data_IF_306619916979
#
_entry.id   IF_306619916979
#
_cell.length_a   1.000
_cell.length_b   1.000
_cell.length_c   1.000
_cell.angle_alpha   90.00
_cell.angle_beta   90.00
_cell.angle_gamma   90.00
#
_symmetry.space_group_name_H-M   'P 1'
#
loop_
_entity.id
_entity.type
_entity.pdbx_description
1 polymer ?
#
# COMPACT_ATOMS: atom_id res chain seq x y z
N UNK A 1 -28.99 -30.41 8.29
CA UNK A 1 -28.20 -30.26 9.17
C UNK A 1 -27.78 -28.70 8.97
N UNK A 2 -28.63 -28.22 10.21
CA UNK A 2 -28.69 -26.73 10.73
C UNK A 2 -27.38 -26.05 10.44
N UNK A 3 -27.18 -25.05 9.51
CA UNK A 3 -26.00 -24.09 9.24
C UNK A 3 -25.70 -23.43 11.13
N UNK A 4 -25.28 -23.63 11.80
CA UNK A 4 -24.79 -22.90 12.95
C UNK A 4 -23.79 -22.24 12.61
N UNK A 5 -24.12 -20.37 12.58
CA UNK A 5 -23.46 -19.72 12.55
C UNK A 5 -21.84 -19.65 13.01
N UNK A 6 -20.94 -19.64 12.23
CA UNK A 6 -19.67 -19.92 12.29
C UNK A 6 -19.22 -18.63 13.61
N UNK A 7 -19.18 -18.89 14.64
CA UNK A 7 -18.53 -17.88 15.73
C UNK A 7 -17.48 -16.87 15.32
N UNK A 8 -17.67 -15.98 15.14
CA UNK A 8 -16.67 -15.20 14.72
C UNK A 8 -15.08 -15.23 14.86
N UNK A 9 -14.66 -16.11 16.94
CA UNK A 9 -13.62 -16.63 16.59
C UNK A 9 -13.40 -18.42 15.80
N UNK A 10 -14.14 -19.12 15.41
CA UNK A 10 -13.76 -20.16 14.33
C UNK A 10 -13.24 -19.47 13.55
N UNK A 11 -13.99 -18.25 12.54
CA UNK A 11 -12.82 -17.98 11.63
C UNK A 11 -11.68 -17.05 12.18
N UNK A 12 -11.92 -16.77 12.80
CA UNK A 12 -9.98 -15.87 13.16
C UNK A 12 -9.12 -17.44 13.39
N UNK A 13 -9.63 -18.04 13.98
CA UNK A 13 -8.80 -19.58 14.12
C UNK A 13 -8.36 -20.51 12.53
N UNK A 14 -9.37 -20.38 11.91
CA UNK A 14 -9.04 -21.02 10.69
C UNK A 14 -8.69 -20.33 9.25
N UNK A 15 -8.00 -18.59 9.68
CA UNK A 15 -7.34 -17.89 9.01
C UNK A 15 -6.00 -17.55 9.89
N UNK A 16 -6.19 -17.89 11.06
CA UNK A 16 -4.81 -17.44 12.26
C UNK A 16 -3.23 -17.87 11.43
N UNK A 17 -3.32 -18.96 10.74
CA UNK A 17 -1.98 -19.24 10.29
C UNK A 17 -1.64 -17.92 9.09
N UNK A 18 -2.37 -17.73 8.08
CA UNK A 18 -2.37 -16.64 7.30
C UNK A 18 -2.15 -15.01 7.57
N UNK A 19 -3.01 -15.41 8.66
CA UNK A 19 -3.04 -13.34 9.22
C UNK A 19 -1.80 -13.61 9.73
N UNK A 20 -1.28 -14.09 10.88
CA UNK A 20 0.04 -14.32 11.59
C UNK A 20 0.49 -14.09 10.23
N UNK A 21 1.24 -15.16 9.01
CA UNK A 21 2.06 -14.72 8.27
C UNK A 21 1.87 -13.17 7.54
N UNK A 22 0.51 -12.86 7.51
CA UNK A 22 1.01 -10.99 7.21
C UNK A 22 1.42 -10.26 8.15
N UNK A 23 1.25 -10.39 9.48
CA UNK A 23 1.35 -9.80 10.40
C UNK A 23 3.28 -9.88 10.67
N UNK A 24 3.33 -10.87 10.68
CA UNK A 24 5.37 -11.02 10.36
C UNK A 24 5.32 -10.34 9.09
N UNK A 25 4.91 -10.74 7.92
CA UNK A 25 5.42 -9.66 7.06
C UNK A 25 5.23 -8.50 6.86
N UNK A 26 4.22 -7.95 7.55
CA UNK A 26 3.99 -6.56 7.45
C UNK A 26 5.36 -6.00 8.19
N UNK A 27 5.60 -6.62 9.58
CA UNK A 27 6.81 -6.31 10.68
C UNK A 27 8.07 -6.13 9.87
N UNK A 28 8.31 -7.70 9.06
CA UNK A 28 9.34 -7.02 8.13
C UNK A 28 9.29 -6.09 7.23
N UNK A 29 8.28 -6.07 6.25
CA UNK A 29 8.79 -5.07 5.12
C UNK A 29 8.67 -3.82 5.24
N UNK A 30 7.21 -3.28 6.40
CA UNK A 30 6.71 -1.93 6.87
C UNK A 30 7.99 -1.32 7.30
N UNK A 31 8.95 -1.98 7.78
CA UNK A 31 10.26 -1.69 8.51
C UNK A 31 11.42 -1.15 7.89
N UNK A 32 11.63 -2.15 6.80
CA UNK A 32 12.76 -2.30 5.69
C UNK A 32 12.79 -0.65 4.84
N UNK A 33 11.50 0.44 4.45
CA UNK A 33 11.91 1.29 3.52
C UNK A 33 12.21 2.28 4.84
N UNK A 34 11.60 2.71 5.97
CA UNK A 34 11.91 3.95 7.09
C UNK A 34 13.71 3.36 7.50
N UNK A 35 13.99 2.08 7.46
CA UNK A 35 15.15 1.82 8.18
C UNK A 35 16.41 1.82 7.06
N UNK A 36 16.21 2.02 6.26
CA UNK A 36 16.52 1.99 5.01
C UNK A 36 16.86 3.72 4.55
N UNK A 37 16.12 4.66 4.40
CA UNK A 37 16.42 5.95 4.57
C UNK A 37 17.01 6.11 5.70
N UNK A 38 16.80 5.89 7.01
CA UNK A 38 17.87 6.43 7.81
C UNK A 38 19.30 5.62 7.64
N UNK A 39 19.15 4.51 7.49
CA UNK A 39 20.30 4.08 7.20
C UNK A 39 21.59 4.37 6.17
N UNK A 40 20.82 5.07 4.64
CA UNK A 40 21.65 5.37 3.75
C UNK A 40 21.93 6.70 4.04
N UNK A 41 21.05 7.58 4.75
CA UNK A 41 21.88 8.80 5.76
C UNK A 41 22.66 8.62 6.60
N UNK A 42 23.29 7.65 7.49
CA UNK A 42 24.24 7.67 8.69
C UNK A 42 25.19 6.89 7.50
N UNK A 43 24.53 6.62 6.49
CA UNK A 43 26.47 5.65 5.49
C UNK A 43 26.41 6.77 4.25
N UNK A 44 26.16 7.82 4.44
CA UNK A 44 26.30 9.27 3.54
C UNK A 44 25.80 8.63 2.25
N UNK A 45 24.37 8.11 1.77
CA UNK A 45 23.81 8.48 0.55
C UNK A 45 23.56 9.57 0.26
N UNK A 46 23.23 10.06 -0.51
CA UNK A 46 22.51 11.48 -1.39
C UNK A 46 21.46 11.10 -1.64
N UNK A 47 20.58 12.42 -0.74
CA UNK A 47 19.54 12.29 -0.72
C UNK A 47 18.50 11.74 -2.20
N UNK A 48 19.35 11.97 -3.55
CA UNK A 48 18.27 11.34 -4.76
C UNK A 48 18.83 9.45 -4.35
N UNK A 49 20.01 8.96 -3.84
CA UNK A 49 20.26 7.80 -4.15
C UNK A 49 18.58 7.20 -3.06
N UNK A 50 18.62 7.81 -2.05
CA UNK A 50 17.63 7.38 -0.74
C UNK A 50 16.32 7.08 -1.52
N UNK A 51 15.85 8.34 -2.46
CA UNK A 51 14.84 8.73 -3.10
C UNK A 51 14.68 7.34 -4.18
N UNK A 52 15.98 7.13 -5.04
CA UNK A 52 16.27 5.91 -5.60
C UNK A 52 15.61 4.63 -4.74
N UNK A 53 15.98 4.07 -4.13
CA UNK A 53 15.71 2.56 -3.15
C UNK A 53 14.13 2.97 -3.22
N UNK A 54 13.67 3.99 -2.99
CA UNK A 54 11.60 4.28 -2.79
C UNK A 54 11.15 3.29 -3.93
N UNK A 55 11.83 4.45 -4.79
CA UNK A 55 11.33 4.15 -6.31
C UNK A 55 12.08 2.25 -7.44
N UNK A 56 12.55 1.95 -6.65
CA UNK A 56 12.89 0.65 -7.24
C UNK A 56 11.96 0.06 -6.55
N UNK A 57 11.79 -0.48 -5.22
CA UNK A 57 11.11 -1.09 -4.39
C UNK A 57 9.63 -0.71 -5.37
N UNK A 58 8.58 -0.25 -5.56
CA UNK A 58 7.43 0.28 -5.94
C UNK A 58 7.68 -0.05 -7.61
N UNK A 59 8.79 0.18 -8.14
CA UNK A 59 8.84 -1.24 -9.50
C UNK A 59 8.78 -2.45 -9.35
N UNK A 60 9.57 -2.54 -8.67
CA UNK A 60 9.59 -4.28 -8.30
C UNK A 60 8.34 -4.88 -7.90
N UNK A 61 8.00 -4.25 -6.78
CA UNK A 61 6.41 -4.43 -6.68
C UNK A 61 5.17 -4.56 -7.70
N UNK A 62 4.89 -3.83 -8.65
CA UNK A 62 4.54 -3.55 -9.55
C UNK A 62 4.62 -4.87 -10.05
N UNK A 63 6.18 -5.45 -11.06
CA UNK A 63 6.67 -6.17 -11.25
C UNK A 63 6.25 -8.03 -10.14
N UNK A 64 6.24 -7.67 -9.47
CA UNK A 64 5.63 -8.71 -8.57
C UNK A 64 4.44 -9.39 -8.65
N UNK A 65 3.76 -8.17 -8.25
CA UNK A 65 2.08 -8.02 -8.61
C UNK A 65 1.45 -8.86 -10.04
N UNK A 66 2.44 -8.74 -10.84
CA UNK A 66 2.00 -8.77 -12.88
C UNK A 66 2.43 -10.42 -12.86
N UNK A 67 3.96 -10.23 -12.22
CA UNK A 67 4.31 -12.23 -12.06
C UNK A 67 3.93 -12.98 -11.22
N UNK A 68 3.12 -12.39 -9.66
CA UNK A 68 3.45 -13.81 -9.04
C UNK A 68 2.58 -14.62 -8.91
N UNK A 69 0.90 -14.04 -9.82
CA UNK A 69 -0.13 -15.20 -10.85
C UNK A 69 0.79 -16.19 -11.22
N UNK A 70 1.35 -16.20 -12.27
CA UNK A 70 2.14 -17.07 -13.31
C UNK A 70 3.01 -18.02 -12.22
N UNK A 71 3.57 -17.67 -11.26
CA UNK A 71 4.51 -18.39 -10.63
C UNK A 71 3.53 -19.40 -9.63
N UNK A 72 3.03 -18.66 -9.44
CA UNK A 72 1.76 -19.46 -8.55
C UNK A 72 1.07 -20.37 -9.31
N UNK A 73 0.86 -20.08 -10.57
CA UNK A 73 0.23 -21.53 -11.17
C UNK A 73 1.18 -22.08 -11.79
N UNK A 74 2.60 -22.57 -11.49
CA UNK A 74 3.69 -22.93 -12.28
C UNK A 74 4.09 -24.15 -11.09
N UNK A 75 4.33 -23.46 -9.54
CA UNK A 75 4.61 -24.26 -8.54
C UNK A 75 3.60 -24.57 -7.28
N UNK A 76 2.70 -23.69 -6.89
CA UNK A 76 1.46 -23.72 -6.31
C UNK A 76 1.79 -22.43 -5.27
N UNK A 77 0.53 -21.86 -4.81
CA UNK A 77 0.83 -21.33 -4.08
C UNK A 77 1.60 -21.42 -2.61
N UNK A 78 2.11 -22.35 -1.92
CA UNK A 78 3.39 -22.40 -1.08
C UNK A 78 4.51 -22.81 -0.98
N UNK A 79 5.20 -22.71 -1.98
CA UNK A 79 6.40 -22.85 -2.64
C UNK A 79 6.48 -21.74 -3.57
N UNK A 80 5.32 -20.99 -4.39
CA UNK A 80 6.05 -19.26 -5.06
C UNK A 80 5.85 -18.50 -3.43
N UNK A 81 5.28 -18.61 -2.32
CA UNK A 81 5.45 -17.87 -0.86
C UNK A 81 7.00 -18.54 -0.06
N UNK A 82 7.43 -19.65 -0.36
CA UNK A 82 8.47 -19.79 0.13
C UNK A 82 10.02 -19.36 -0.84
N UNK A 83 9.68 -19.26 -2.15
CA UNK A 83 10.13 -18.86 -2.55
C UNK A 83 10.66 -17.45 -2.48
N UNK A 84 9.12 -16.37 -2.40
CA UNK A 84 9.27 -14.66 -1.93
C UNK A 84 10.03 -14.81 -1.00
N UNK A 85 9.71 -15.39 0.27
CA UNK A 85 9.99 -15.20 1.17
C UNK A 85 11.74 -15.39 1.83
N UNK A 86 11.98 -16.61 0.98
CA UNK A 86 13.38 -16.49 0.76
C UNK A 86 14.12 -15.76 0.04
N UNK A 87 13.51 -15.34 -0.99
CA UNK A 87 14.72 -14.66 -1.75
C UNK A 87 14.18 -12.92 -1.25
N UNK A 88 13.15 -12.67 -0.30
CA UNK A 88 13.21 -11.53 0.27
C UNK A 88 14.00 -11.45 1.66
N UNK A 89 14.09 -12.32 2.18
CA UNK A 89 14.99 -12.57 3.28
C UNK A 89 16.74 -12.30 2.86
N UNK A 90 16.80 -13.17 1.75
CA UNK A 90 18.34 -12.72 1.02
C UNK A 90 18.79 -11.64 0.94
N UNK A 91 17.62 -10.80 0.53
CA UNK A 91 18.14 -9.45 -0.05
C UNK A 91 18.09 -8.28 1.38
N UNK A 92 17.26 -8.79 2.33
CA UNK A 92 17.95 -7.95 3.71
C UNK A 92 19.22 -8.40 4.30
N UNK A 93 19.35 -9.74 4.77
CA UNK A 93 20.81 -10.13 4.92
C UNK A 93 21.79 -9.41 3.89
N UNK A 94 21.86 -9.60 2.77
CA UNK A 94 22.68 -8.81 1.41
C UNK A 94 23.40 -7.42 1.99
N UNK A 95 22.28 -6.42 2.67
CA UNK A 95 22.16 -4.52 2.42
C UNK A 95 23.38 -4.32 3.12
N UNK A 96 23.49 -5.56 4.44
CA UNK A 96 25.05 -4.53 5.47
C UNK A 96 26.09 -5.52 4.70
N UNK A 97 25.76 -6.27 3.89
CA UNK A 97 27.28 -6.98 3.18
C UNK A 97 27.54 -6.36 2.14
N UNK A 98 26.81 -5.45 1.60
CA UNK A 98 27.01 -4.87 0.16
C UNK A 98 26.64 -3.18 -0.01
N UNK A 99 27.42 -2.41 1.48
CA UNK A 99 26.74 -0.94 1.10
C UNK A 99 26.87 -0.18 0.05
N UNK A 100 26.41 -0.32 -1.05
CA UNK A 100 26.13 0.91 -1.70
C UNK A 100 24.86 1.26 -1.93
N UNK A 101 24.51 2.40 -2.41
CA UNK A 101 23.27 2.84 -3.00
C UNK A 101 22.60 2.18 -4.44
N UNK A 102 23.24 1.55 -5.30
CA UNK A 102 22.72 1.05 -6.10
C UNK A 102 22.41 -0.49 -6.29
N UNK A 103 23.34 -1.05 -5.46
CA UNK A 103 22.72 -2.21 -4.64
C UNK A 103 21.77 -2.40 -3.78
N UNK A 104 21.95 -1.75 -2.98
CA UNK A 104 20.41 -1.50 -1.89
C UNK A 104 19.35 -1.04 -3.03
N UNK A 105 19.19 -0.69 -4.11
CA UNK A 105 18.69 -0.06 -4.93
C UNK A 105 18.17 -1.27 -5.88
N UNK A 106 19.13 -2.16 -6.33
CA UNK A 106 18.56 -3.84 -6.61
C UNK A 106 17.54 -4.26 -5.50
N UNK A 107 18.14 -4.24 -4.36
CA UNK A 107 17.88 -5.01 -3.65
C UNK A 107 16.32 -4.81 -2.96
N UNK A 108 16.45 -3.37 -3.07
CA UNK A 108 14.57 -2.74 -2.74
C UNK A 108 13.50 -3.43 -4.21
N UNK A 109 14.28 -3.39 -5.44
CA UNK A 109 13.27 -3.77 -6.09
C UNK A 109 13.56 -5.14 -6.15
N UNK A 110 14.12 -5.90 -6.13
CA UNK A 110 13.97 -7.57 -5.45
C UNK A 110 12.40 -8.17 -4.16
N UNK A 111 12.76 -6.89 -3.06
CA UNK A 111 12.45 -7.10 -1.96
C UNK A 111 11.16 -6.63 -2.07
N UNK A 112 10.56 -5.40 -3.21
CA UNK A 112 9.39 -5.18 -3.65
C UNK A 112 8.81 -6.15 -4.23
N UNK A 113 9.32 -6.82 -5.30
CA UNK A 113 8.89 -8.11 -5.83
C UNK A 113 8.26 -8.87 -4.97
N UNK A 114 9.15 -9.63 -4.17
CA UNK A 114 8.91 -10.55 -3.12
C UNK A 114 7.46 -10.30 -2.49
N UNK A 115 7.60 -9.25 -2.02
CA UNK A 115 6.65 -8.62 -0.83
C UNK A 115 5.47 -8.41 -1.87
N UNK A 116 4.94 -8.29 -2.83
CA UNK A 116 3.97 -8.58 -3.57
C UNK A 116 3.70 -9.87 -4.27
N UNK A 117 4.36 -10.59 -4.50
CA UNK A 117 4.29 -11.85 -4.31
C UNK A 117 3.36 -12.84 -3.24
N UNK A 118 4.53 -12.58 -1.83
CA UNK A 118 3.93 -13.12 -0.78
C UNK A 118 2.27 -12.49 -0.76
N UNK A 119 1.58 -11.30 -0.74
CA UNK A 119 0.43 -10.54 -0.32
C UNK A 119 -0.33 -11.40 -1.59
N UNK A 120 0.17 -11.23 -2.67
CA UNK A 120 -0.77 -12.23 -3.49
C UNK A 120 -0.86 -13.74 -3.48
N UNK A 121 -0.10 -14.28 -3.29
CA UNK A 121 -0.51 -15.78 -2.82
C UNK A 121 -1.60 -15.93 -1.59
N UNK A 122 -1.51 -14.88 -0.18
CA UNK A 122 -2.28 -14.59 1.04
C UNK A 122 -3.59 -14.67 -0.03
N UNK A 123 -3.49 -13.63 -0.04
CA UNK A 123 -4.73 -12.80 -1.27
C UNK A 123 -5.58 -14.01 -1.89
N UNK A 124 -5.02 -14.27 -2.92
CA UNK A 124 -5.72 -15.53 -3.51
C UNK A 124 -5.63 -16.99 -2.70
N UNK A 125 -5.23 -17.32 -1.49
CA UNK A 125 -5.58 -18.12 -0.77
C UNK A 125 -6.84 -17.66 0.18
N UNK A 126 -6.90 -16.30 0.76
CA UNK A 126 -8.10 -15.82 1.47
C UNK A 126 -9.01 -16.04 0.57
N UNK A 127 -9.40 -15.34 -0.61
CA UNK A 127 -10.49 -15.20 -1.53
C UNK A 127 -11.24 -16.65 -1.85
N UNK A 128 -10.36 -17.67 -1.89
CA UNK A 128 -10.71 -19.10 -2.55
C UNK A 128 -11.33 -19.92 -1.31
N UNK A 129 -10.86 -19.56 0.24
CA UNK A 129 -11.53 -20.54 1.00
C UNK A 129 -12.67 -19.77 2.10
N UNK A 130 -13.18 -18.17 1.47
CA UNK A 130 -14.09 -17.88 2.26
C UNK A 130 -15.46 -17.75 1.58
N UNK A 131 -16.54 -18.06 1.92
CA UNK A 131 -18.34 -18.03 1.92
C UNK A 131 -18.19 -16.53 1.70
N UNK A 132 -19.21 -16.61 0.62
CA UNK A 132 -20.01 -15.03 0.69
C UNK A 132 -20.06 -14.43 1.48
N UNK A 133 -20.95 -15.45 2.56
CA UNK A 133 -21.76 -14.68 3.77
C UNK A 133 -20.55 -13.94 4.99
N UNK A 134 -19.65 -14.99 4.80
CA UNK A 134 -18.25 -14.58 5.75
C UNK A 134 -17.31 -13.18 4.85
N UNK A 135 -17.23 -13.04 3.81
CA UNK A 135 -16.17 -12.97 2.97
C UNK A 135 -16.24 -11.30 3.62
N UNK A 136 -16.91 -10.31 3.83
CA UNK A 136 -16.49 -8.70 4.70
C UNK A 136 -16.00 -9.34 6.00
N UNK A 137 -16.17 -10.14 7.11
CA UNK A 137 -15.87 -10.18 8.29
C UNK A 137 -14.33 -10.63 7.45
N UNK A 138 -14.09 -11.81 7.19
CA UNK A 138 -12.65 -12.12 6.90
C UNK A 138 -11.50 -11.28 6.22
N UNK A 139 -12.50 -10.44 5.49
CA UNK A 139 -11.34 -9.50 5.01
C UNK A 139 -11.26 -8.19 5.39
N UNK A 140 -12.77 -8.15 6.73
CA UNK A 140 -12.02 -6.91 7.36
C UNK A 140 -10.77 -7.33 8.91
N UNK A 141 -11.29 -8.37 9.26
CA UNK A 141 -9.67 -8.77 9.72
C UNK A 141 -8.70 -8.84 9.12
N UNK A 142 -8.45 -9.42 7.82
CA UNK A 142 -7.05 -9.45 7.17
C UNK A 142 -6.39 -7.81 7.09
N UNK A 143 -7.86 -6.39 6.70
CA UNK A 143 -7.13 -5.54 6.80
C UNK A 143 -6.60 -4.84 8.37
N UNK A 144 -7.57 -5.26 9.18
CA UNK A 144 -7.10 -4.70 10.53
C UNK A 144 -5.29 -5.69 11.54
N UNK A 145 -5.82 -6.67 11.04
CA UNK A 145 -3.91 -7.35 10.46
C UNK A 145 -2.93 -6.46 9.83
N UNK A 146 -3.26 -6.21 8.61
CA UNK A 146 -2.58 -6.03 7.83
C UNK A 146 -1.90 -4.80 7.88
N UNK A 147 -3.32 -3.51 8.37
CA UNK A 147 -2.94 -2.31 9.19
C UNK A 147 -2.13 -2.00 10.30
N UNK A 148 -2.36 -3.15 11.26
CA UNK A 148 -2.12 -3.07 12.91
C UNK A 148 -0.67 -3.27 12.95
N UNK A 149 -0.16 -4.41 11.73
CA UNK A 149 1.21 -5.09 11.73
C UNK A 149 1.86 -3.54 10.96
N UNK A 150 0.94 -2.92 9.94
CA UNK A 150 1.98 -1.57 9.78
C UNK A 150 2.53 -0.61 10.55
N UNK A 151 0.97 -0.66 11.70
CA UNK A 151 1.57 0.22 12.73
C UNK A 151 2.94 0.35 13.61
N UNK A 152 2.74 -1.10 13.82
CA UNK A 152 3.85 -1.79 14.95
C UNK A 152 5.19 -1.71 13.75
N UNK A 153 4.85 -2.03 12.59
CA UNK A 153 7.10 -2.09 11.74
C UNK A 153 6.94 -0.67 11.97
N UNK A 154 5.95 0.49 12.05
CA UNK A 154 6.79 1.85 11.88
C UNK A 154 7.37 2.18 12.85
N UNK A 155 6.50 1.85 14.54
CA UNK A 155 7.00 2.35 15.62
C UNK A 155 8.06 1.34 16.04
N UNK A 156 8.53 0.19 15.66
CA UNK A 156 9.55 -0.89 15.65
C UNK A 156 11.46 0.35 15.10
N UNK A 157 10.64 1.35 14.33
CA UNK A 157 11.99 2.25 13.82
C UNK A 157 12.62 2.85 14.57
N UNK A 158 12.23 3.08 16.16
CA UNK A 158 12.32 3.78 17.31
C UNK A 158 13.51 2.83 17.77
N UNK A 159 13.64 1.56 17.82
CA UNK A 159 14.15 0.36 18.39
C UNK A 159 15.16 -0.16 17.44
N UNK A 160 14.91 0.14 15.72
CA UNK A 160 15.97 -0.41 15.04
C UNK A 160 17.18 0.55 14.82
N UNK A 161 18.15 -0.07 15.35
CA UNK A 161 19.78 0.80 14.90
C UNK A 161 19.74 1.12 13.41
N UNK A 162 19.60 2.18 13.24
CA UNK A 162 20.23 2.24 11.58
C UNK A 162 21.70 1.70 11.04
N UNK A 163 22.02 1.77 9.52
CA UNK A 163 22.67 0.88 9.60
C UNK A 163 23.71 -0.24 10.41
N UNK A 164 23.06 -0.77 11.22
CA UNK A 164 23.28 -1.91 12.13
C UNK A 164 22.83 -3.31 11.03
N UNK A 165 23.34 -4.43 11.25
CA UNK A 165 23.11 -5.73 10.11
C UNK A 165 22.48 -6.16 11.55
N UNK A 166 22.04 -5.97 12.70
CA UNK A 166 21.45 -6.38 13.92
C UNK A 166 19.81 -6.29 13.35
N UNK A 167 19.28 -4.96 12.74
CA UNK A 167 18.21 -4.55 12.29
C UNK A 167 18.30 -5.42 11.04
N UNK A 168 18.88 -5.43 10.46
CA UNK A 168 18.39 -5.76 9.17
C UNK A 168 17.91 -7.41 8.85
N UNK A 169 19.25 -7.81 9.90
CA UNK A 169 18.56 -9.55 10.68
C UNK A 169 17.59 -9.71 11.06
N UNK A 170 16.89 -9.00 12.14
CA UNK A 170 15.74 -9.10 12.75
C UNK A 170 15.24 -9.00 11.68
N UNK A 171 14.80 -7.62 10.71
CA UNK A 171 13.76 -7.99 9.55
C UNK A 171 13.97 -9.24 8.37
N UNK A 172 14.97 -10.20 8.34
CA UNK A 172 14.82 -10.76 7.95
C UNK A 172 14.47 -12.20 8.17
N UNK A 173 14.71 -12.14 9.35
CA UNK A 173 13.88 -13.54 10.23
C UNK A 173 12.18 -13.42 10.62
N UNK A 174 12.18 -11.75 10.56
CA UNK A 174 10.52 -12.01 10.54
C UNK A 174 9.77 -12.10 8.76
N UNK A 175 10.63 -11.58 7.85
CA UNK A 175 10.15 -12.24 6.61
C UNK A 175 9.93 -13.91 6.49
N UNK A 176 11.36 -14.40 7.21
CA UNK A 176 11.61 -15.50 7.10
C UNK A 176 10.33 -16.32 8.14
N UNK A 177 9.90 -15.96 8.81
CA UNK A 177 9.26 -16.29 9.94
C UNK A 177 7.56 -16.45 9.23
N UNK A 178 7.67 -15.54 8.67
CA UNK A 178 6.05 -15.57 8.05
C UNK A 178 6.00 -16.39 7.44
N UNK A 179 6.79 -17.70 6.99
CA UNK A 179 6.66 -18.90 6.08
C UNK A 179 6.08 -19.92 7.23
N UNK A 180 6.31 -19.74 8.23
CA UNK A 180 5.98 -20.83 9.48
C UNK A 180 4.99 -20.80 9.63
N UNK A 181 3.99 -19.98 9.76
CA UNK A 181 2.34 -20.59 10.01
C UNK A 181 1.69 -21.29 8.57
N UNK A 182 2.78 -20.36 7.25
CA UNK A 182 1.45 -21.22 6.17
C UNK A 182 1.95 -22.42 5.68
N UNK A 183 3.12 -22.59 5.80
CA UNK A 183 3.38 -23.63 5.55
C UNK A 183 3.16 -24.87 6.51
N UNK A 184 3.08 -24.74 7.98
CA UNK A 184 2.08 -25.78 9.01
C UNK A 184 0.85 -25.52 9.04
N UNK A 185 0.31 -24.93 8.00
CA UNK A 185 -1.33 -24.47 7.96
C UNK A 185 -1.66 -26.14 7.39
N UNK A 186 -2.58 -27.01 7.86
CA UNK A 186 -3.77 -28.15 6.99
C UNK A 186 -4.93 -27.44 6.22
N UNK A 187 -5.13 -26.31 5.80
CA UNK A 187 -5.67 -25.55 5.02
C UNK A 187 -5.14 -26.05 3.58
N UNK A 188 -6.50 -26.66 2.48
CA UNK A 188 -5.81 -26.98 1.22
C UNK A 188 -5.48 -25.96 0.39
N UNK A 189 -4.29 -26.34 -0.34
CA UNK A 189 -3.93 -24.84 -1.31
C UNK A 189 -5.49 -24.88 -2.20
N UNK A 190 -5.50 -23.28 -2.47
CA UNK A 190 -6.65 -23.26 -3.68
C UNK A 190 -6.40 -23.48 -5.26
N UNK A 191 -7.15 -24.16 -6.32
CA UNK A 191 -6.60 -24.39 -7.13
C UNK A 191 -6.32 -22.78 -7.95
N UNK A 192 -4.98 -23.03 -9.01
CA UNK A 192 -4.41 -21.49 -9.26
C UNK A 192 -5.63 -21.15 -10.65
N UNK A 193 -6.13 -20.26 -10.54
CA UNK A 193 -6.81 -19.51 -11.83
C UNK A 193 -6.07 -18.75 -12.65
N UNK A 194 -6.11 -18.41 -13.67
CA UNK A 194 -5.82 -17.98 -15.01
C UNK A 194 -4.71 -16.71 -14.08
N UNK A 195 -3.86 -16.42 -14.49
CA UNK A 195 -3.36 -14.87 -14.44
C UNK A 195 -4.08 -13.84 -15.04
N UNK A 196 -4.53 -12.46 -14.72
CA UNK A 196 -5.14 -11.78 -14.93
C UNK A 196 -4.51 -10.83 -16.23
N UNK A 197 -4.88 -10.64 -17.35
CA UNK A 197 -4.44 -9.48 -18.06
C UNK A 197 -4.34 -8.20 -17.92
N UNK A 198 -2.93 -7.81 -18.16
CA UNK A 198 -2.93 -6.51 -17.80
C UNK A 198 -3.35 -5.34 -18.81
N UNK A 199 -4.19 -4.99 -18.70
CA UNK A 199 -5.07 -3.98 -20.25
C UNK A 199 -5.12 -2.25 -19.33
N UNK A 200 -3.87 -1.67 -19.24
CA UNK A 200 -4.01 -0.56 -18.64
C UNK A 200 -4.93 0.63 -19.83
N UNK A 201 -5.17 0.34 -21.22
CA UNK A 201 -5.97 1.42 -22.40
C UNK A 201 -7.36 0.91 -21.63
N UNK A 202 -8.16 -0.12 -20.71
CA UNK A 202 -9.18 -0.63 -19.97
C UNK A 202 -9.24 0.53 -18.95
N UNK A 203 -8.60 1.07 -18.36
CA UNK A 203 -8.89 1.59 -16.84
C UNK A 203 -9.31 2.82 -17.46
N UNK A 204 -8.12 3.76 -18.39
CA UNK A 204 -8.37 5.13 -19.28
C UNK A 204 -9.73 5.10 -19.90
N UNK A 205 -10.00 4.22 -20.58
CA UNK A 205 -11.18 3.93 -21.29
C UNK A 205 -12.69 4.01 -20.48
N UNK A 206 -12.52 3.16 -19.38
CA UNK A 206 -13.82 3.20 -18.51
C UNK A 206 -13.69 4.57 -17.54
N UNK A 207 -12.48 4.74 -16.90
CA UNK A 207 -12.49 6.31 -16.11
C UNK A 207 -11.60 7.04 -16.22
N UNK A 208 -10.98 7.96 -16.67
CA UNK A 208 -9.89 8.63 -17.02
C UNK A 208 -9.39 9.43 -15.53
N UNK A 209 -10.58 9.84 -14.51
CA UNK A 209 -10.49 10.45 -13.60
C UNK A 209 -10.31 9.26 -12.80
N UNK A 210 -10.66 8.13 -12.39
CA UNK A 210 -9.92 7.14 -11.85
C UNK A 210 -8.44 6.80 -12.02
N UNK A 211 -8.39 6.84 -13.07
CA UNK A 211 -6.63 6.86 -13.48
C UNK A 211 -5.91 7.70 -12.48
N UNK A 212 -6.30 8.83 -13.14
CA UNK A 212 -5.74 10.34 -11.68
C UNK A 212 -5.98 10.12 -10.67
N UNK A 213 -7.05 9.45 -9.99
CA UNK A 213 -6.70 9.44 -9.23
C UNK A 213 -6.05 8.31 -8.18
N UNK A 214 -5.76 7.23 -8.89
CA UNK A 214 -4.89 6.34 -8.54
C UNK A 214 -3.64 6.82 -8.82
N UNK A 215 -3.02 7.38 -9.97
CA UNK A 215 -1.86 8.31 -9.48
C UNK A 215 -0.98 8.96 -8.74
N UNK A 216 -1.97 9.99 -8.19
CA UNK A 216 -2.14 10.92 -7.27
C UNK A 216 -1.98 9.99 -5.85
N UNK A 217 -2.81 8.98 -6.10
CA UNK A 217 -2.34 8.11 -4.69
C UNK A 217 -1.27 7.61 -4.80
N UNK A 218 -0.71 6.99 -5.62
CA UNK A 218 0.34 6.53 -5.78
C UNK A 218 1.44 7.25 -5.19
N UNK A 219 1.43 9.12 -5.89
CA UNK A 219 2.57 9.74 -5.90
C UNK A 219 2.15 10.55 -4.23
N UNK A 220 1.32 10.39 -3.61
CA UNK A 220 1.10 10.79 -1.77
C UNK A 220 1.29 9.58 -1.25
N UNK A 221 0.98 9.00 -1.52
CA UNK A 221 1.47 7.48 -0.58
C UNK A 221 2.90 6.94 -0.88
N UNK A 222 3.81 6.90 -1.55
CA UNK A 222 4.62 6.64 -2.04
C UNK A 222 5.80 7.81 -1.41
N UNK A 223 6.17 8.88 -1.61
CA UNK A 223 6.33 10.06 -0.72
C UNK A 223 6.79 10.17 0.12
N UNK A 224 5.64 10.21 0.63
CA UNK A 224 5.55 9.85 2.77
C UNK A 224 5.54 8.68 3.23
N UNK A 225 5.47 7.87 2.28
CA UNK A 225 6.00 5.98 3.03
C UNK A 225 8.09 5.91 2.88
N UNK A 226 8.36 6.12 1.57
CA UNK A 226 9.75 6.35 1.19
C UNK A 226 10.71 7.58 1.57
N UNK A 227 10.23 8.57 1.60
CA UNK A 227 11.20 9.94 1.53
C UNK A 227 10.34 10.76 3.38
N UNK A 228 9.53 10.47 3.74
CA UNK A 228 8.81 10.72 4.79
C UNK A 228 9.76 10.83 5.90
N UNK A 229 10.70 9.75 6.10
CA UNK A 229 11.33 9.72 7.02
C UNK A 229 12.91 10.44 7.21
N UNK A 230 13.07 11.05 5.76
CA UNK A 230 13.66 11.83 5.16
C UNK A 230 13.51 13.35 6.12
N UNK A 231 12.33 13.58 5.50
CA UNK A 231 11.47 14.41 6.07
C UNK A 231 11.37 14.96 7.53
N UNK A 232 11.45 13.61 8.81
CA UNK A 232 11.18 13.44 9.74
C UNK A 232 12.87 13.83 10.09
N UNK A 233 13.86 13.00 10.07
CA UNK A 233 14.80 13.66 10.06
C UNK A 233 15.22 15.39 10.06
N UNK A 234 15.05 15.65 8.70
CA UNK A 234 15.56 17.11 8.51
C UNK A 234 14.54 18.36 9.07
N UNK A 235 13.82 17.86 9.67
CA UNK A 235 13.00 18.89 10.67
C UNK A 235 13.48 18.17 12.22
N UNK A 236 14.35 17.72 12.37
CA UNK A 236 15.23 17.45 14.08
C UNK A 236 14.35 16.17 14.71
N UNK A 237 13.21 15.48 13.74
CA UNK A 237 12.99 14.25 14.74
C UNK A 237 13.91 13.37 14.83
N UNK A 238 14.12 12.40 16.01
CA UNK A 238 14.67 11.47 16.55
C UNK A 238 14.08 10.29 15.79
N UNK A 239 14.75 8.89 15.75
CA UNK A 239 14.36 7.95 15.46
C UNK A 239 13.00 7.30 15.78
N UNK A 240 12.77 7.29 16.80
CA UNK A 240 11.69 7.19 17.63
C UNK A 240 10.46 7.92 17.25
N UNK A 241 10.70 9.44 17.34
CA UNK A 241 9.47 10.48 16.76
C UNK A 241 9.29 9.77 15.48
N UNK A 242 9.95 9.77 14.46
CA UNK A 242 9.96 9.42 12.98
C UNK A 242 8.80 7.83 12.78
N UNK A 243 9.21 7.18 13.83
CA UNK A 243 8.51 6.17 13.98
C UNK A 243 6.59 6.58 14.17
N UNK A 244 7.23 7.19 15.77
CA UNK A 244 5.77 7.79 15.66
C UNK A 244 4.78 8.42 14.40
N UNK A 245 5.73 9.93 13.96
CA UNK A 245 5.12 10.41 12.92
C UNK A 245 4.98 8.95 11.76
N UNK A 246 5.47 8.60 11.24
CA UNK A 246 4.71 7.16 10.29
C UNK A 246 3.46 6.58 10.95
N UNK A 247 3.67 6.14 12.17
CA UNK A 247 2.64 5.38 12.45
C UNK A 247 1.43 6.23 12.50
N UNK A 248 1.21 7.54 12.73
CA UNK A 248 0.21 8.82 12.95
C UNK A 248 -0.21 8.92 11.35
N UNK A 249 0.51 9.11 10.68
CA UNK A 249 -0.37 8.71 9.06
C UNK A 249 -0.85 7.11 8.91
N UNK A 250 -0.43 6.37 8.95
CA UNK A 250 -0.89 4.94 9.09
C UNK A 250 -2.26 5.14 9.92
N UNK A 251 -2.16 5.50 10.58
CA UNK A 251 -3.48 5.25 11.87
C UNK A 251 -4.23 6.41 10.99
N UNK A 252 -4.28 7.58 10.59
CA UNK A 252 -5.08 8.40 10.13
C UNK A 252 -5.63 8.44 8.76
N UNK A 253 -4.63 7.60 8.18
CA UNK A 253 -5.15 6.77 7.29
C UNK A 253 -6.12 5.64 7.19
N UNK A 254 -6.52 4.55 8.53
CA UNK A 254 -7.01 3.64 8.73
C UNK A 254 -8.23 4.44 9.12
N UNK A 255 -7.95 5.30 10.20
CA UNK A 255 -9.60 5.92 10.37
C UNK A 255 -10.31 6.35 9.42
N UNK A 256 -9.87 7.11 8.48
CA UNK A 256 -10.74 7.70 7.55
C UNK A 256 -11.32 6.45 6.61
N UNK A 257 -11.39 5.81 6.39
CA UNK A 257 -11.39 4.52 5.43
C UNK A 257 -13.10 4.51 5.84
N UNK A 258 -13.71 4.11 6.74
CA UNK A 258 -14.71 4.54 7.49
C UNK A 258 -15.62 5.51 7.03
N UNK A 259 -15.43 6.51 7.44
CA UNK A 259 -16.39 8.29 7.25
C UNK A 259 -16.10 8.23 5.19
N UNK A 260 -14.94 8.03 4.69
CA UNK A 260 -14.76 7.91 3.13
C UNK A 260 -15.44 6.89 2.44
N UNK A 261 -15.71 5.98 3.06
CA UNK A 261 -16.82 5.04 2.69
C UNK A 261 -17.90 5.03 2.50
N UNK A 262 -18.27 5.77 4.16
CA UNK A 262 -19.73 6.30 3.97
C UNK A 262 -20.20 7.36 3.17
N UNK A 263 -19.39 8.01 3.04
CA UNK A 263 -19.31 9.42 2.10
C UNK A 263 -19.50 9.22 0.54
N UNK A 264 -19.09 8.34 0.26
CA UNK A 264 -18.83 7.39 -1.31
C UNK A 264 -20.00 6.84 -1.78
N UNK A 265 -20.66 6.15 -0.75
CA UNK A 265 -21.77 5.39 -0.69
C UNK A 265 -22.99 6.44 -0.88
N UNK A 266 -22.79 7.23 -0.40
CA UNK A 266 -24.57 8.28 -0.26
C UNK A 266 -24.03 9.39 -0.83
N UNK A 267 -23.02 9.68 -1.98
CA UNK A 267 -22.86 10.68 -2.59
C UNK A 267 -22.41 10.79 -3.92
N UNK A 268 -21.93 11.31 -4.75
CA UNK A 268 -21.40 11.17 -6.02
C UNK A 268 -19.74 11.25 -5.53
N UNK A 269 -19.15 9.85 -5.82
CA UNK A 269 -17.68 9.74 -5.44
C UNK A 269 -16.83 10.55 -6.21
N UNK A 270 -16.94 11.45 -6.94
CA UNK A 270 -16.25 12.19 -8.12
C UNK A 270 -15.83 13.62 -7.33
N UNK A 271 -17.11 14.12 -6.26
CA UNK A 271 -17.31 15.31 -5.54
C UNK A 271 -16.82 14.60 -3.44
N UNK A 272 -16.80 13.36 -3.52
CA UNK A 272 -16.31 12.81 -2.46
C UNK A 272 -14.38 12.95 -3.12
N UNK A 273 -14.43 12.87 -4.22
CA UNK A 273 -13.08 12.67 -4.47
C UNK A 273 -12.25 14.06 -5.02
N UNK A 274 -13.29 15.26 -5.13
CA UNK A 274 -12.81 16.57 -4.55
C UNK A 274 -12.38 16.94 -2.99
N UNK A 275 -13.64 16.30 -2.46
CA UNK A 275 -13.54 16.74 -0.22
C UNK A 275 -11.90 16.25 -0.37
N UNK A 276 -12.00 14.89 -0.49
CA UNK A 276 -10.45 14.25 -0.02
C UNK A 276 -9.03 15.16 -0.70
N UNK A 277 -9.68 15.49 -1.88
CA UNK A 277 -8.42 16.02 -2.44
C UNK A 277 -8.27 17.36 -2.22
N UNK A 278 -9.01 18.70 -1.96
CA UNK A 278 -8.89 19.68 -1.05
C UNK A 278 -8.60 19.25 0.35
N UNK A 279 -9.01 18.54 1.35
CA UNK A 279 -8.44 17.91 2.22
C UNK A 279 -6.93 17.70 2.76
N UNK A 280 -6.12 16.59 1.30
CA UNK A 280 -5.11 16.57 1.09
C UNK A 280 -4.12 17.94 0.89
N UNK A 281 -4.80 18.86 -0.08
CA UNK A 281 -4.05 20.05 0.11
C UNK A 281 -4.10 20.71 1.31
N UNK A 282 -4.76 20.54 2.08
CA UNK A 282 -4.80 21.77 3.70
C UNK A 282 -4.37 20.60 4.47
N UNK A 283 -3.88 19.65 3.83
CA UNK A 283 -3.32 18.38 4.95
C UNK A 283 -1.68 18.78 4.92
N UNK A 284 -1.78 19.48 3.62
CA UNK A 284 -0.26 19.56 3.16
C UNK A 284 0.64 20.81 3.94
N UNK A 285 -0.65 21.99 3.76
CA UNK A 285 0.00 23.27 4.36
C UNK A 285 -0.45 23.38 5.36
N UNK A 286 -1.03 22.46 6.28
CA UNK A 286 -0.98 22.41 7.65
C UNK A 286 0.41 21.69 8.24
N UNK A 287 0.77 20.59 7.48
CA UNK A 287 1.86 20.06 8.39
C UNK A 287 3.17 20.97 7.88
N UNK A 288 3.01 21.78 6.86
CA UNK A 288 4.42 22.93 6.94
C UNK A 288 4.33 23.34 7.75
N UNK A 289 3.32 24.25 8.08
CA UNK A 289 3.00 25.33 8.94
C UNK A 289 3.12 25.00 10.11
N UNK A 290 2.52 23.92 10.65
CA UNK A 290 2.98 23.76 11.82
C UNK A 290 4.53 22.74 12.53
N UNK A 291 5.48 22.63 11.49
CA UNK A 291 6.33 22.03 11.23
C UNK A 291 7.88 22.10 12.41
N UNK A 292 7.20 24.01 13.03
CA UNK A 292 8.12 25.15 14.13
C UNK A 292 7.16 24.71 15.04
N UNK A 293 5.99 24.32 15.11
CA UNK A 293 5.38 24.10 16.86
C UNK A 293 5.57 23.37 17.43
N UNK A 294 6.68 21.60 17.29
CA UNK A 294 6.69 21.23 18.34
C UNK A 294 6.46 19.67 17.63
N UNK A 295 6.63 18.54 18.14
CA UNK A 295 7.11 17.20 17.88
C UNK A 295 5.05 16.93 17.70
N UNK A 296 4.40 16.83 18.51
CA UNK A 296 3.11 16.74 18.71
C UNK A 296 2.02 17.51 17.41
N UNK A 297 2.85 19.09 17.09
CA UNK A 297 1.89 19.22 15.87
C UNK A 297 2.02 18.65 15.09
N UNK A 298 3.61 18.26 14.79
CA UNK A 298 3.74 17.26 13.32
C UNK A 298 2.95 15.93 13.16
N UNK A 299 3.13 15.18 14.18
CA UNK A 299 2.45 13.98 14.74
C UNK A 299 0.65 13.94 14.15
N UNK A 300 0.07 15.09 14.98
CA UNK A 300 -1.39 15.47 14.55
C UNK A 300 -0.79 15.62 12.70
N UNK A 301 -0.48 16.89 12.16
CA UNK A 301 -0.34 17.03 10.63
C UNK A 301 -0.16 15.73 10.17
N UNK A 302 0.58 14.64 10.27
CA UNK A 302 1.03 13.62 9.94
C UNK A 302 -0.61 12.49 9.99
N UNK A 303 -1.00 12.65 10.81
CA UNK A 303 -2.33 12.21 10.70
C UNK A 303 -3.59 12.51 9.99
N UNK A 304 -3.22 13.80 10.02
CA UNK A 304 -4.44 14.78 8.69
C UNK A 304 -4.49 14.18 7.65
N UNK A 305 -2.53 14.24 7.42
CA UNK A 305 -2.64 13.99 6.30
C UNK A 305 -2.94 12.54 5.58
N UNK A 306 -2.68 11.35 6.32
CA UNK A 306 -3.06 10.43 6.08
C UNK A 306 -4.55 10.40 6.06
N UNK A 307 -5.31 10.84 7.00
CA UNK A 307 -6.79 10.72 6.88
C UNK A 307 -7.48 11.38 5.45
N UNK A 308 -6.73 12.42 4.88
CA UNK A 308 -7.26 12.82 3.78
C UNK A 308 -6.76 12.01 2.64
N UNK A 309 -5.27 11.66 2.42
CA UNK A 309 -4.90 10.53 0.94
C UNK A 309 -4.91 9.68 0.85
N UNK A 310 -5.19 8.64 1.94
CA UNK A 310 -4.88 7.45 1.84
C UNK A 310 -6.33 7.11 1.20
N UNK A 311 -7.65 7.75 1.34
CA UNK A 311 -8.94 6.96 0.67
C UNK A 311 -9.05 7.56 -0.66
N UNK A 312 -8.01 8.45 -0.97
CA UNK A 312 -8.20 8.64 -2.61
C UNK A 312 -8.13 7.51 -3.75
N UNK A 313 -6.94 6.22 -3.33
CA UNK A 313 -7.29 5.46 -3.98
C UNK A 313 -8.67 4.62 -3.99
N UNK A 314 -9.23 4.36 -3.38
CA UNK A 314 -9.99 3.19 -2.62
C UNK A 314 -11.07 4.15 -3.28
N UNK A 315 -11.60 5.23 -3.50
CA UNK A 315 -12.61 6.00 -3.81
C UNK A 315 -12.70 5.82 -5.62
N UNK A 316 -11.16 6.35 -5.76
CA UNK A 316 -11.11 6.09 -7.28
C UNK A 316 -11.39 5.18 -8.14
N UNK A 317 -11.16 3.89 -7.13
CA UNK A 317 -11.34 2.44 -7.37
C UNK A 317 -12.95 1.95 -7.69
N UNK A 318 -13.43 2.19 -6.46
CA UNK A 318 -14.54 2.37 -6.91
C UNK A 318 -15.58 3.00 -7.32
N UNK A 319 -14.94 4.19 -7.81
CA UNK A 319 -15.74 5.08 -9.18
C UNK A 319 -15.48 4.27 -10.41
N UNK A 320 -14.32 3.70 -10.86
CA UNK A 320 -13.69 3.04 -12.04
C UNK A 320 -14.79 1.98 -12.06
N UNK A 321 -15.04 0.92 -10.92
CA UNK A 321 -15.82 -0.22 -10.63
C UNK A 321 -17.37 0.03 -11.11
N UNK A 322 -17.89 1.58 -10.89
CA UNK A 322 -19.35 1.46 -11.06
C UNK A 322 -19.39 1.65 -12.56
N UNK A 323 -18.51 1.63 -13.56
CA UNK A 323 -18.25 1.78 -14.88
C UNK A 323 -18.35 0.20 -15.79
N UNK A 324 -17.79 -0.76 -14.78
CA UNK A 324 -17.05 -1.66 -15.43
C UNK A 324 -18.04 -3.21 -15.29
N UNK A 325 -18.25 -3.93 -16.33
CA UNK A 325 -18.97 -5.56 -16.50
C UNK A 325 -18.32 -6.29 -15.75
N UNK A 326 -18.71 -7.19 -15.17
CA UNK A 326 -18.62 -8.49 -14.16
C UNK A 326 -17.40 -8.79 -15.02
N UNK A 327 -17.55 -9.57 -15.81
CA UNK A 327 -16.11 -9.75 -16.68
C UNK A 327 -14.61 -8.39 -16.74
N UNK A 328 -15.19 -7.55 -16.43
CA UNK A 328 -13.90 -6.66 -16.96
C UNK A 328 -12.69 -6.33 -15.40
N UNK A 329 -13.53 -6.75 -14.10
CA UNK A 329 -13.38 -6.30 -12.93
C UNK A 329 -12.36 -6.45 -12.07
N UNK A 330 -11.80 -7.83 -12.64
CA UNK A 330 -10.21 -8.37 -12.58
C UNK A 330 -9.26 -7.29 -13.44
N UNK A 331 -9.50 -7.46 -14.53
CA UNK A 331 -8.35 -6.44 -15.36
C UNK A 331 -8.46 -5.24 -15.24
N UNK A 332 -9.82 -4.59 -14.57
CA UNK A 332 -9.60 -2.94 -14.79
C UNK A 332 -9.09 -3.06 -12.92
N UNK A 333 -9.20 -3.52 -12.12
CA UNK A 333 -8.15 -3.55 -11.07
C UNK A 333 -6.89 -3.58 -11.50
N UNK A 334 -6.16 -4.55 -12.09
CA UNK A 334 -4.74 -4.76 -12.67
C UNK A 334 -4.75 -3.24 -13.60
N UNK A 335 -5.58 -2.82 -14.25
CA UNK A 335 -5.02 -1.44 -14.96
C UNK A 335 -4.88 -0.42 -13.72
N UNK A 336 -5.79 -0.24 -12.72
CA UNK A 336 -5.41 0.67 -11.83
C UNK A 336 -4.38 0.77 -10.88
N UNK A 337 -4.12 -1.07 -10.75
CA UNK A 337 -2.92 -0.87 -10.52
C UNK A 337 -1.53 -0.63 -11.19
N UNK A 338 -1.42 -0.70 -12.19
CA UNK A 338 -0.46 -0.15 -13.09
C UNK A 338 -0.26 1.36 -13.44
N UNK A 339 -1.50 2.25 -13.22
CA UNK A 339 -1.11 3.43 -13.20
C UNK A 339 -1.28 4.19 -11.52
N UNK A 340 -1.19 3.25 -10.45
CA UNK A 340 -0.82 3.88 -9.19
C UNK A 340 0.70 3.22 -9.10
N UNK A 341 1.37 2.37 -10.14
CA UNK A 341 2.58 2.15 -10.08
C UNK A 341 2.81 3.10 -10.56
N UNK A 342 2.69 3.39 -11.77
CA UNK A 342 3.49 5.24 -12.12
C UNK A 342 3.89 5.80 -11.50
N UNK A 343 2.40 6.47 -10.52
CA UNK A 343 2.71 7.85 -9.77
C UNK A 343 4.07 7.35 -8.64
N UNK A 344 3.71 6.00 -7.79
CA UNK A 344 4.48 5.17 -6.84
C UNK A 344 5.89 5.33 -6.99
N UNK A 345 6.26 4.81 -8.14
CA UNK A 345 7.55 4.39 -8.92
C UNK A 345 8.45 5.71 -9.35
N UNK A 346 7.51 7.18 -9.39
CA UNK A 346 8.33 8.04 -10.02
C UNK A 346 8.50 9.06 -8.64
N UNK A 347 7.58 8.51 -7.93
CA UNK A 347 7.03 9.92 -7.21
C UNK A 347 8.07 9.71 -5.95
N UNK A 348 9.26 9.13 -5.38
CA UNK A 348 10.13 8.75 -4.48
C UNK A 348 11.22 9.82 -4.61
N UNK A 349 11.84 9.59 -6.51
CA UNK A 349 12.88 9.88 -6.82
C UNK A 349 12.72 11.63 -7.27
N UNK A 350 11.49 11.63 -7.94
CA UNK A 350 11.16 13.11 -7.69
C UNK A 350 10.64 13.87 -6.66
N UNK A 351 10.45 13.47 -5.64
CA UNK A 351 10.35 14.16 -4.20
C UNK A 351 11.57 14.01 -3.43
N UNK A 352 12.38 13.08 -3.73
CA UNK A 352 13.73 13.45 -2.88
C UNK A 352 14.68 14.64 -3.93
N UNK A 353 14.60 14.51 -5.13
CA UNK A 353 14.91 15.32 -5.78
C UNK A 353 14.79 16.63 -5.38
N UNK A 354 13.63 17.58 -5.41
CA UNK A 354 12.34 18.20 -4.52
C UNK A 354 13.02 18.73 -3.67
N UNK A 355 13.50 17.91 -2.22
CA UNK A 355 13.77 18.10 -0.70
C UNK A 355 15.24 18.73 -0.82
N UNK A 356 16.45 17.89 -2.04
CA UNK A 356 17.38 18.39 -1.95
C UNK A 356 17.65 19.60 -2.54
N UNK A 357 16.47 20.03 -3.54
CA UNK A 357 16.65 21.51 -4.40
C UNK A 357 16.09 22.60 -3.03
N UNK A 358 14.88 22.36 -2.32
CA UNK A 358 13.97 23.42 -2.19
C UNK A 358 13.80 23.17 -0.42
N UNK A 359 14.65 21.79 0.07
CA UNK A 359 14.33 21.80 1.53
C UNK A 359 13.04 20.68 1.96
N UNK A 360 12.94 20.39 3.33
CA UNK A 360 12.08 19.54 3.05
C UNK A 360 10.13 19.57 2.95
N UNK A 361 10.04 20.58 2.95
CA UNK A 361 8.52 21.37 3.05
C UNK A 361 8.13 21.06 1.36
N UNK A 362 9.16 20.75 0.33
CA UNK A 362 9.03 20.38 -0.95
C UNK A 362 8.07 18.91 -0.91
N UNK A 363 8.36 18.02 -0.25
CA UNK A 363 7.36 16.98 -0.51
C UNK A 363 6.44 17.43 -0.65
N UNK A 364 5.41 18.04 0.97
CA UNK A 364 4.32 18.36 0.77
C UNK A 364 3.74 19.54 0.03
N UNK A 365 4.40 20.11 -0.79
CA UNK A 365 4.11 21.03 -1.87
C UNK A 365 4.40 20.02 -3.22
N UNK A 366 4.66 18.99 -3.40
CA UNK A 366 4.78 18.56 -4.76
C UNK A 366 3.25 17.19 -4.60
N UNK A 367 3.42 16.79 -3.30
CA UNK A 367 1.85 16.20 -3.06
C UNK A 367 0.70 17.06 -3.41
N UNK A 368 0.59 18.56 -2.82
CA UNK A 368 0.04 19.22 -3.05
C UNK A 368 -0.85 19.88 -4.15
N UNK A 369 0.34 20.23 -4.79
CA UNK A 369 0.28 20.43 -6.68
C UNK A 369 -0.30 18.80 -7.78
N UNK A 370 0.20 17.77 -6.59
CA UNK A 370 -0.55 16.89 -7.50
C UNK A 370 -2.12 16.42 -7.32
N UNK A 371 -2.23 17.03 -6.03
CA UNK A 371 -3.75 17.03 -5.84
C UNK A 371 -4.68 18.25 -6.94
N UNK A 372 -3.72 19.27 -6.55
CA UNK A 372 -4.32 20.32 -7.68
C UNK A 372 -4.33 19.96 -9.03
N UNK A 373 -3.22 19.43 -9.47
CA UNK A 373 -3.71 18.67 -10.77
C UNK A 373 -5.16 17.79 -10.81
N UNK A 374 -5.35 16.94 -10.25
CA UNK A 374 -6.34 16.24 -10.05
C UNK A 374 -7.90 16.90 -9.93
N UNK A 375 -7.84 17.92 -9.07
CA UNK A 375 -9.10 18.88 -8.68
C UNK A 375 -9.17 19.33 -10.58
N UNK A 376 -8.36 20.31 -10.90
CA UNK A 376 -8.42 20.45 -12.09
C UNK A 376 -9.07 19.20 -13.09
N UNK A 377 -8.23 18.76 -13.76
CA UNK A 377 -8.49 17.48 -14.33
C UNK A 377 -9.83 17.01 -13.83
N UNK A 378 -10.06 16.44 -12.61
CA UNK A 378 -11.31 16.20 -12.09
C UNK A 378 -12.74 16.74 -12.78
N UNK A 379 -12.38 18.81 -12.07
CA UNK A 379 -13.71 19.38 -12.90
C UNK A 379 -13.85 19.38 -14.44
N UNK A 380 -12.88 19.19 -15.39
CA UNK A 380 -13.12 19.14 -16.71
C UNK A 380 -13.59 18.11 -16.84
N UNK A 381 -13.32 16.73 -16.38
CA UNK A 381 -13.94 15.30 -16.41
C UNK A 381 -15.32 15.15 -15.98
N UNK A 382 -15.98 15.73 -14.56
CA UNK A 382 -17.10 16.23 -14.33
C UNK A 382 -17.99 16.88 -15.44
N UNK A 383 -17.77 17.89 -16.38
CA UNK A 383 -18.78 18.77 -17.40
C UNK A 383 -18.64 17.86 -18.13
N UNK A 384 -17.81 16.69 -19.08
CA UNK A 384 -17.72 15.84 -19.66
C UNK A 384 -18.38 14.53 -19.72
N UNK A 385 -18.89 14.32 -18.45
CA UNK A 385 -19.57 12.86 -18.29
C UNK A 385 -20.67 13.42 -17.11
N UNK A 386 -21.80 12.49 -17.05
CA UNK A 386 -22.46 12.33 -16.04
C UNK A 386 -22.06 11.18 -15.03
N UNK A 387 -22.73 11.57 -13.64
CA UNK A 387 -22.21 10.66 -12.76
C UNK A 387 -22.74 9.17 -13.18
N UNK A 388 -22.27 8.13 -12.70
CA UNK A 388 -22.93 6.65 -12.66
C UNK A 388 -24.36 6.38 -12.41
N UNK A 389 -25.19 6.31 -12.99
CA UNK A 389 -26.55 5.80 -12.40
C UNK A 389 -26.78 4.82 -11.48
N UNK A 390 -26.13 4.04 -11.50
CA UNK A 390 -25.97 2.73 -10.10
C UNK A 390 -24.22 2.66 -9.80
N UNK A 391 -24.41 2.55 -8.41
CA UNK A 391 -23.00 2.42 -7.88
C UNK A 391 -22.93 1.15 -7.08
N UNK A 392 -21.95 0.63 -7.02
CA UNK A 392 -21.51 -0.93 -6.26
C UNK A 392 -21.05 0.07 -4.79
N UNK A 393 -21.88 -0.86 -3.80
CA UNK A 393 -20.82 -0.55 -2.49
C UNK A 393 -19.24 -0.44 -2.25
N UNK A 394 -19.07 1.00 -1.51
CA UNK A 394 -17.48 1.11 -1.23
C UNK A 394 -16.86 0.17 -0.86
N UNK A 395 -15.94 -0.60 -0.96
CA UNK A 395 -14.88 -1.34 -0.67
C UNK A 395 -13.27 -0.68 -0.42
N UNK A 396 -12.93 -0.94 1.13
CA UNK A 396 -11.77 -0.20 1.26
C UNK A 396 -10.56 -1.99 0.21
N UNK A 397 -10.04 -0.54 -0.54
CA UNK A 397 -9.28 -1.45 -1.42
C UNK A 397 -7.69 -1.94 -1.05
N UNK A 398 -6.62 -2.83 -0.57
CA UNK A 398 -5.82 -2.71 -0.21
C UNK A 398 -4.72 -2.48 -1.65
N UNK A 399 -3.89 -2.06 -1.79
CA UNK A 399 -2.98 -1.99 -3.06
C UNK A 399 -2.28 -2.90 -3.07
N UNK A 400 -2.41 -4.09 -2.83
CA UNK A 400 -1.38 -5.62 -2.88
C UNK A 400 -1.75 -6.07 -3.81
N UNK A 401 -2.38 -6.48 -4.56
CA UNK A 401 -2.35 -7.58 -5.65
C UNK A 401 -3.81 -6.76 -6.71
N UNK A 402 -3.40 -8.17 -8.29
CA UNK A 402 -4.61 -7.90 -9.08
C UNK A 402 -5.59 -8.34 -9.13
N UNK A 403 -5.50 -9.32 -7.88
CA UNK A 403 -7.09 -10.02 -7.62
C UNK A 403 -7.93 -9.51 -7.13
N UNK A 404 -7.83 -8.06 -6.34
CA UNK A 404 -8.70 -7.12 -5.89
C UNK A 404 -10.04 -6.94 -6.34
N UNK A 405 -10.07 -7.32 -7.58
CA UNK A 405 -11.20 -6.97 -8.80
C UNK A 405 -12.22 -8.09 -8.39
N UNK A 406 -11.99 -9.18 -8.26
CA UNK A 406 -13.00 -10.44 -7.80
C UNK A 406 -13.62 -9.99 -6.38
N UNK A 407 -13.62 -8.89 -5.80
CA UNK A 407 -14.62 -8.45 -4.41
C UNK A 407 -15.40 -7.87 -4.83
N UNK A 408 -15.63 -7.28 -6.27
CA UNK A 408 -16.48 -6.23 -7.19
C UNK A 408 -17.65 -6.61 -7.07
N UNK A 409 -17.26 -8.64 -7.49
CA UNK A 409 -18.42 -9.47 -8.03
C UNK A 409 -19.58 -9.32 -7.22
N UNK A 410 -20.45 -8.71 -8.01
CA UNK A 410 -22.41 -8.74 -7.57
C UNK A 410 -22.92 -9.86 -7.11
N UNK A 411 -22.82 -10.12 -5.85
CA UNK A 411 -23.65 -11.11 -5.33
C UNK A 411 -24.98 -11.34 -6.50
N UNK A 412 -24.77 -12.29 -7.16
CA UNK A 412 -26.43 -12.56 -7.47
C UNK A 412 -27.52 -13.14 -6.76
N UNK A 413 -28.32 -12.12 -7.04
CA UNK A 413 -29.57 -12.63 -6.73
C UNK A 413 -29.62 -13.86 -7.20
N UNK A 414 -30.12 -14.89 -6.61
CA UNK A 414 -30.14 -16.27 -7.22
C UNK A 414 -31.18 -16.51 -6.14
#
# INVERSE_FOLDING_TARGET
MTALARSPMRLIVSFAALFLSVLLLQLSSGGVGPLDVLSGAELGFTTGQIGLLGSAHFLGFFVGCWWAPRLMGTVGHSRAFAAFTAAGAIGLLAHMMIVDAYAWAVMRAASGLCIAGCYTVIEAWLQAKVDNANRGRTMGTYRMVDTGGSLVAQLMIGVLAPASYVSYNLLAILCCAALLPLTLTRLTQPETGAAPRLRPGLGWALSPLAVAGVIVSGVSGASFRMVGPLYGAQVGLSADQIGFFLAAYVLGGALAQWPAGWAADRNDRRVVMVWFSLGSIAACGITVALSGLGVVAIFVAALLFGAATFPIYSISAAHAHDWAEDSQRVELSAALMFFYAIGATAAPLVTAGLIAAYGPSALFAFVALAHVGLLIFGAVRMRKRPSAESRNPYVWIPRTSFLVGRIFRRSGKD
#
